data_IF_808902567488
#
_entry.id   IF_808902567488
#
_cell.length_a   1.000
_cell.length_b   1.000
_cell.length_c   1.000
_cell.angle_alpha   90.00
_cell.angle_beta   90.00
_cell.angle_gamma   90.00
#
_symmetry.space_group_name_H-M   'P 1'
#
loop_
_entity.id
_entity.type
_entity.pdbx_description
1 polymer ?
#
# COMPACT_ATOMS: atom_id res chain seq x y z
N UNK A 1 7.54 -24.90 15.73
CA UNK A 1 6.02 -25.62 16.67
C UNK A 1 5.63 -26.90 15.96
N UNK A 2 6.66 -27.57 16.59
CA UNK A 2 6.34 -29.11 16.31
C UNK A 2 5.31 -29.52 16.56
N UNK A 3 4.47 -30.31 15.67
CA UNK A 3 3.17 -30.23 15.54
C UNK A 3 2.91 -31.99 16.73
N UNK A 4 2.83 -31.73 17.82
CA UNK A 4 2.16 -32.34 19.29
C UNK A 4 1.40 -33.22 18.84
N UNK A 5 0.72 -33.87 17.92
CA UNK A 5 0.03 -34.79 17.54
C UNK A 5 0.09 -35.97 17.41
N UNK A 6 1.84 -36.35 16.93
CA UNK A 6 2.43 -37.76 16.86
C UNK A 6 2.26 -38.69 17.78
N UNK A 7 1.14 -39.49 17.65
CA UNK A 7 0.98 -40.43 19.27
C UNK A 7 1.84 -42.12 18.27
N UNK A 8 2.97 -42.19 18.75
CA UNK A 8 3.27 -43.44 18.17
C UNK A 8 2.36 -44.59 19.30
N UNK A 9 2.37 -45.66 18.47
CA UNK A 9 1.70 -47.05 18.79
C UNK A 9 2.41 -47.79 19.49
N UNK A 10 2.31 -47.98 20.72
CA UNK A 10 3.55 -48.65 21.59
C UNK A 10 3.82 -49.86 21.08
N UNK A 11 3.25 -50.99 20.48
CA UNK A 11 3.03 -52.31 20.37
C UNK A 11 3.56 -51.98 19.16
N UNK A 12 2.92 -51.53 17.88
CA UNK A 12 3.24 -51.65 16.74
C UNK A 12 4.44 -50.70 16.21
N UNK A 13 4.63 -49.75 16.80
CA UNK A 13 6.14 -48.68 16.41
C UNK A 13 5.74 -47.67 15.46
N UNK A 14 4.20 -47.75 15.49
CA UNK A 14 3.55 -46.94 13.74
C UNK A 14 2.94 -45.43 14.21
N UNK A 15 3.49 -44.72 13.53
CA UNK A 15 2.17 -43.32 13.69
C UNK A 15 0.98 -43.42 13.56
N UNK A 16 0.45 -43.43 14.84
CA UNK A 16 -1.50 -43.12 14.80
C UNK A 16 -1.81 -41.43 14.71
N UNK A 17 -2.32 -41.62 13.70
CA UNK A 17 -2.92 -40.36 13.13
C UNK A 17 -4.44 -40.06 13.98
N UNK A 18 -4.23 -39.55 14.84
CA UNK A 18 -5.57 -39.16 15.96
C UNK A 18 -6.25 -37.72 15.45
N UNK A 19 -7.00 -37.84 14.85
CA UNK A 19 -7.89 -36.67 14.78
C UNK A 19 -9.08 -36.27 15.76
N UNK A 20 -9.03 -35.06 15.76
CA UNK A 20 -10.10 -34.48 17.17
C UNK A 20 -11.15 -33.45 16.59
N UNK A 21 -12.35 -33.68 16.49
CA UNK A 21 -13.06 -32.25 15.64
C UNK A 21 -13.56 -31.66 16.82
N UNK A 22 -13.61 -30.59 17.47
CA UNK A 22 -14.27 -29.45 18.46
C UNK A 22 -16.01 -29.06 17.48
N UNK A 23 -16.63 -29.33 18.22
CA UNK A 23 -18.03 -29.06 18.59
C UNK A 23 -17.90 -27.47 18.89
N UNK A 24 -18.84 -26.76 18.04
CA UNK A 24 -18.85 -25.30 18.45
C UNK A 24 -20.35 -25.13 19.59
N UNK A 25 -21.32 -26.02 19.83
CA UNK A 25 -22.09 -25.70 20.45
C UNK A 25 -22.62 -26.97 21.05
N UNK A 26 -22.60 -27.00 22.64
CA UNK A 26 -22.76 -28.18 23.40
C UNK A 26 -24.59 -28.05 23.10
N UNK A 27 -25.32 -26.93 22.89
CA UNK A 27 -26.59 -27.51 22.73
C UNK A 27 -26.84 -25.43 21.67
N UNK A 28 -27.58 -25.57 21.13
CA UNK A 28 -28.34 -24.89 20.63
C UNK A 28 -29.88 -25.17 20.26
N UNK A 29 -31.25 -23.93 20.60
CA UNK A 29 -32.35 -24.19 20.67
C UNK A 29 -32.88 -22.93 20.36
N UNK A 30 -34.07 -22.99 19.29
CA UNK A 30 -34.47 -21.94 18.64
C UNK A 30 -36.01 -22.11 18.94
N UNK A 31 -36.68 -20.93 19.50
CA UNK A 31 -38.22 -20.75 20.07
C UNK A 31 -38.61 -19.94 19.25
N UNK A 32 -39.55 -20.89 18.00
CA UNK A 32 -40.14 -20.34 16.85
C UNK A 32 -41.47 -19.39 17.63
N UNK A 33 -41.53 -18.16 16.81
CA UNK A 33 -42.96 -17.37 17.39
C UNK A 33 -42.09 -15.85 18.39
N UNK A 34 -40.98 -16.53 18.89
CA UNK A 34 -39.97 -15.37 19.45
C UNK A 34 -38.50 -14.68 18.64
N UNK A 35 -38.61 -15.63 17.71
CA UNK A 35 -37.37 -15.32 17.06
C UNK A 35 -36.16 -15.13 18.06
N UNK A 36 -35.73 -16.05 18.95
CA UNK A 36 -35.08 -16.50 20.10
C UNK A 36 -33.98 -17.25 19.80
N UNK A 37 -32.62 -17.33 19.77
CA UNK A 37 -31.72 -18.08 19.99
C UNK A 37 -31.35 -18.50 21.26
N UNK A 38 -31.58 -19.83 21.80
CA UNK A 38 -30.65 -19.99 23.13
C UNK A 38 -29.27 -21.21 22.87
N UNK A 39 -28.28 -20.74 23.06
CA UNK A 39 -27.08 -22.10 23.34
C UNK A 39 -26.24 -21.89 23.98
N UNK A 40 -25.57 -22.42 23.86
CA UNK A 40 -24.22 -22.96 24.93
C UNK A 40 -23.10 -23.16 23.84
N UNK A 41 -22.05 -22.79 24.14
CA UNK A 41 -20.71 -23.23 23.84
C UNK A 41 -20.04 -23.91 24.09
N UNK A 42 -19.32 -25.19 23.23
CA UNK A 42 -18.71 -26.73 24.03
C UNK A 42 -17.71 -25.92 25.28
N UNK A 43 -17.72 -26.56 26.03
CA UNK A 43 -16.77 -26.44 27.11
C UNK A 43 -15.32 -26.66 26.78
N UNK A 44 -14.94 -27.83 25.88
CA UNK A 44 -13.61 -27.46 25.15
C UNK A 44 -13.31 -26.65 24.61
N UNK A 45 -14.12 -25.49 24.57
CA UNK A 45 -13.66 -23.95 23.79
C UNK A 45 -13.01 -23.11 24.93
N UNK A 46 -13.61 -23.28 26.06
CA UNK A 46 -13.17 -22.64 26.72
C UNK A 46 -11.47 -22.16 26.82
N UNK A 47 -10.58 -22.72 26.79
CA UNK A 47 -9.29 -22.37 27.11
C UNK A 47 -8.96 -21.34 25.40
N UNK A 48 -9.27 -21.38 24.52
CA UNK A 48 -9.75 -21.07 23.33
C UNK A 48 -10.41 -19.01 23.49
N UNK A 49 -11.15 -19.26 24.33
CA UNK A 49 -12.05 -18.30 24.15
C UNK A 49 -12.11 -17.54 25.41
N UNK A 50 -11.36 -18.05 26.38
CA UNK A 50 -11.62 -17.38 27.53
C UNK A 50 -10.00 -17.24 28.11
N UNK A 51 -9.64 -16.17 28.54
CA UNK A 51 -8.26 -15.89 28.77
C UNK A 51 -7.78 -15.67 27.97
N UNK A 52 -7.94 -14.89 27.08
CA UNK A 52 -7.05 -14.14 25.66
C UNK A 52 -6.86 -13.17 26.24
N UNK A 53 -6.01 -12.75 27.23
CA UNK A 53 -5.79 -11.63 27.99
C UNK A 53 -4.37 -11.18 27.25
N UNK A 54 -3.76 -11.86 25.86
CA UNK A 54 -2.60 -11.48 25.45
C UNK A 54 -2.79 -12.44 23.67
N UNK A 55 -2.00 -11.20 22.87
CA UNK A 55 -2.42 -12.41 21.38
C UNK A 55 -3.83 -12.04 20.90
N UNK A 56 -4.84 -11.29 21.10
CA UNK A 56 -5.76 -11.09 20.28
C UNK A 56 -5.99 -9.65 19.36
N UNK A 57 -7.20 -9.81 18.64
CA UNK A 57 -7.43 -8.44 17.80
C UNK A 57 -8.75 -8.31 18.40
N UNK A 58 -8.89 -6.80 19.32
CA UNK A 58 -10.14 -6.32 19.35
C UNK A 58 -10.75 -5.74 17.65
N UNK A 59 -11.93 -6.71 17.61
CA UNK A 59 -12.31 -5.88 15.98
C UNK A 59 -13.92 -5.20 16.23
N UNK A 60 -13.58 -4.04 16.56
CA UNK A 60 -15.29 -3.09 16.40
C UNK A 60 -16.38 -4.10 15.49
N UNK A 61 -17.21 -3.99 16.36
CA UNK A 61 -18.09 -4.83 15.50
C UNK A 61 -18.92 -3.90 14.25
N UNK A 62 -19.22 -3.09 14.83
CA UNK A 62 -19.29 -1.29 13.69
C UNK A 62 -18.68 -1.68 12.13
N UNK A 63 -17.92 -1.97 12.58
CA UNK A 63 -16.63 -2.48 11.26
C UNK A 63 -17.02 -3.46 10.29
N UNK A 64 -17.25 -4.34 11.30
CA UNK A 64 -17.72 -5.73 10.29
C UNK A 64 -19.25 -6.30 9.63
N UNK A 65 -20.26 -5.21 10.88
CA UNK A 65 -21.50 -5.06 10.54
C UNK A 65 -22.02 -5.17 8.74
N UNK A 66 -21.22 -4.17 8.77
CA UNK A 66 -21.65 -3.99 6.78
C UNK A 66 -20.84 -4.64 5.69
N UNK A 67 -20.39 -5.17 5.97
CA UNK A 67 -19.42 -6.36 5.78
C UNK A 67 -20.53 -7.91 5.34
N UNK A 68 -20.61 -7.90 3.78
CA UNK A 68 -21.89 -8.74 3.53
C UNK A 68 -20.62 -10.27 2.95
N UNK A 69 -19.34 -10.09 2.92
CA UNK A 69 -18.86 -10.89 2.10
C UNK A 69 -17.83 -12.13 3.69
N UNK A 70 -17.75 -13.03 3.40
CA UNK A 70 -17.40 -13.74 5.20
C UNK A 70 -15.66 -13.73 4.82
N UNK A 71 -15.30 -14.04 3.71
CA UNK A 71 -13.58 -13.78 3.06
C UNK A 71 -13.14 -12.31 3.23
N UNK A 72 -14.17 -11.32 3.22
CA UNK A 72 -14.05 -9.83 3.52
C UNK A 72 -13.36 -10.01 4.68
N UNK A 73 -14.42 -10.36 5.50
CA UNK A 73 -14.70 -9.95 7.00
C UNK A 73 -12.95 -10.89 7.41
N UNK A 74 -12.88 -12.03 7.08
CA UNK A 74 -11.79 -12.97 8.04
C UNK A 74 -10.44 -12.06 7.06
N UNK A 75 -10.17 -11.17 5.68
CA UNK A 75 -9.29 -10.58 5.64
C UNK A 75 -9.30 -9.51 6.26
N UNK A 76 -10.16 -8.56 6.68
CA UNK A 76 -10.35 -8.04 7.38
C UNK A 76 -9.65 -7.56 8.73
N UNK A 77 -10.07 -9.27 9.56
CA UNK A 77 -9.67 -9.01 11.13
C UNK A 77 -8.12 -9.55 10.81
N UNK A 78 -7.61 -10.16 9.24
CA UNK A 78 -6.17 -10.67 9.63
C UNK A 78 -4.93 -9.10 9.48
N UNK A 79 -5.97 -8.00 8.53
CA UNK A 79 -5.47 -7.22 8.31
C UNK A 79 -5.05 -6.27 9.17
N UNK A 80 -6.51 -6.18 10.08
CA UNK A 80 -6.40 -5.04 11.17
C UNK A 80 -5.57 -5.72 12.27
N UNK A 81 -4.95 -6.66 12.56
CA UNK A 81 -4.03 -7.46 13.43
C UNK A 81 -2.94 -7.15 13.21
N UNK A 82 -2.43 -7.17 12.02
CA UNK A 82 -0.86 -6.40 11.48
C UNK A 82 -0.38 -5.09 11.45
N UNK A 83 -1.98 -4.68 11.45
CA UNK A 83 -1.97 -3.00 11.60
C UNK A 83 -1.84 -2.85 13.16
N UNK A 84 -2.57 -3.27 14.04
CA UNK A 84 -2.36 -3.21 15.42
C UNK A 84 -1.30 -3.24 16.15
N UNK A 85 -0.07 -4.16 15.17
CA UNK A 85 0.99 -4.75 15.54
C UNK A 85 2.14 -3.23 14.90
N UNK A 86 1.36 -2.31 14.22
CA UNK A 86 2.45 -1.41 13.87
C UNK A 86 2.82 -1.85 12.61
N UNK A 87 2.08 -2.56 11.80
CA UNK A 87 2.63 -3.24 10.21
C UNK A 87 1.91 -2.92 9.82
N UNK A 88 2.07 -1.94 8.45
CA UNK A 88 1.68 -1.69 7.68
C UNK A 88 1.77 -1.87 6.10
N UNK A 89 2.96 -3.48 6.14
CA UNK A 89 2.87 -4.30 5.33
C UNK A 89 2.99 -5.53 6.03
N UNK A 90 2.30 -6.66 4.75
CA UNK A 90 2.11 -7.80 5.19
C UNK A 90 2.44 -8.87 4.33
N UNK A 91 3.03 -9.46 4.29
CA UNK A 91 3.49 -10.69 3.12
C UNK A 91 2.55 -12.29 3.44
N UNK A 92 1.90 -12.64 2.70
CA UNK A 92 1.54 -13.87 3.02
C UNK A 92 1.61 -14.87 1.90
N UNK A 93 1.81 -16.36 1.94
CA UNK A 93 2.00 -17.46 0.69
C UNK A 93 0.41 -17.19 0.20
N UNK A 94 0.62 -17.81 -1.12
CA UNK A 94 -0.83 -17.64 -1.56
C UNK A 94 -1.66 -19.10 -1.01
N UNK A 95 -1.15 -20.01 -1.36
CA UNK A 95 -1.86 -21.26 -0.62
C UNK A 95 -1.87 -20.85 0.57
N UNK A 96 -1.09 -20.55 1.61
CA UNK A 96 -1.13 -20.54 3.19
C UNK A 96 -2.67 -19.76 3.00
N UNK A 97 -2.60 -18.74 2.40
CA UNK A 97 -3.98 -17.75 2.44
C UNK A 97 -5.16 -18.00 2.35
N UNK A 98 -5.13 -19.22 1.06
CA UNK A 98 -6.24 -19.60 0.26
C UNK A 98 -6.40 -20.55 1.13
N UNK A 99 -5.69 -21.74 2.32
CA UNK A 99 -6.17 -22.35 2.95
C UNK A 99 -6.80 -21.71 4.46
N UNK A 100 -6.39 -20.35 5.01
CA UNK A 100 -7.02 -20.09 5.90
C UNK A 100 -7.97 -19.22 6.24
N UNK A 101 -8.42 -18.84 4.69
CA UNK A 101 -9.69 -18.61 4.21
C UNK A 101 -10.71 -19.59 3.96
N UNK A 102 -10.20 -21.05 4.00
CA UNK A 102 -11.03 -22.21 3.46
C UNK A 102 -11.68 -21.94 1.83
N UNK A 103 -10.69 -21.30 1.06
CA UNK A 103 -11.26 -21.14 0.06
C UNK A 103 -11.69 -22.99 -0.77
N UNK A 104 -12.30 -22.76 -1.54
CA UNK A 104 -12.75 -23.98 -2.23
C UNK A 104 -11.73 -24.32 -3.25
N UNK A 105 -11.13 -25.69 -3.28
CA UNK A 105 -10.59 -26.13 -4.48
C UNK A 105 -10.67 -25.24 -5.85
N UNK A 106 -11.61 -25.49 -6.12
CA UNK A 106 -12.16 -24.86 -7.64
C UNK A 106 -11.50 -23.20 -8.07
N UNK A 107 -11.57 -22.69 -6.72
CA UNK A 107 -10.79 -21.78 -6.57
C UNK A 107 -9.13 -20.90 -6.53
N UNK A 108 -8.29 -22.46 -6.32
CA UNK A 108 -7.15 -21.86 -6.46
C UNK A 108 -6.24 -21.70 -7.10
N UNK A 109 -7.21 -21.51 -8.54
CA UNK A 109 -6.38 -20.99 -9.37
C UNK A 109 -6.25 -19.33 -9.03
N UNK A 110 -5.55 -18.64 -9.57
CA UNK A 110 -4.75 -17.09 -9.20
C UNK A 110 -6.12 -16.51 -9.98
N UNK A 111 -6.45 -16.90 -10.86
CA UNK A 111 -7.78 -15.76 -11.72
C UNK A 111 -8.79 -15.89 -10.87
N UNK A 112 -9.28 -17.18 -10.46
CA UNK A 112 -10.12 -17.52 -9.48
C UNK A 112 -10.30 -16.77 -8.00
N UNK A 113 -9.38 -16.96 -7.45
CA UNK A 113 -8.84 -16.59 -5.84
C UNK A 113 -9.16 -14.96 -6.12
N UNK A 114 -8.73 -14.58 -7.14
CA UNK A 114 -8.19 -12.81 -7.48
C UNK A 114 -9.66 -12.11 -7.51
N UNK A 115 -10.49 -13.04 -8.54
CA UNK A 115 -11.78 -12.19 -8.72
C UNK A 115 -12.48 -12.08 -8.40
N UNK A 116 -13.26 -13.58 -7.17
CA UNK A 116 -13.71 -14.18 -6.55
C UNK A 116 -13.66 -13.86 -4.86
N UNK A 117 -12.67 -14.10 -4.81
CA UNK A 117 -12.08 -13.66 -2.97
C UNK A 117 -11.77 -12.41 -3.21
N UNK A 118 -10.37 -12.15 -3.65
CA UNK A 118 -9.09 -11.24 -3.27
C UNK A 118 -10.02 -10.20 -3.46
N UNK A 119 -10.21 -9.39 -5.15
CA UNK A 119 -10.86 -7.85 -5.23
C UNK A 119 -12.13 -7.87 -4.96
N UNK A 120 -13.10 -8.45 -4.43
CA UNK A 120 -14.13 -8.21 -4.14
C UNK A 120 -13.98 -7.95 -2.49
N UNK A 121 -13.43 -9.00 -1.52
CA UNK A 121 -12.73 -8.59 -0.39
C UNK A 121 -12.32 -7.16 -0.18
N UNK A 122 -10.81 -6.42 -0.67
CA UNK A 122 -10.48 -5.86 -0.80
C UNK A 122 -11.15 -4.33 -0.87
N UNK A 123 -12.29 -4.35 -2.33
CA UNK A 123 -12.84 -3.88 -2.03
C UNK A 123 -14.40 -3.47 -1.24
N UNK A 124 -14.47 -4.53 -0.82
CA UNK A 124 -16.03 -4.20 0.26
C UNK A 124 -14.79 -3.91 1.67
N UNK A 125 -14.12 -4.09 1.62
CA UNK A 125 -12.86 -3.50 2.80
C UNK A 125 -12.63 -1.71 3.15
N UNK A 126 -12.36 -1.45 1.68
CA UNK A 126 -12.44 -0.29 1.36
C UNK A 126 -13.58 0.95 1.57
N UNK A 127 -14.60 0.10 1.13
CA UNK A 127 -15.78 0.75 1.13
C UNK A 127 -16.30 1.15 2.57
N UNK A 128 -16.34 0.16 3.52
CA UNK A 128 -17.18 -0.28 4.64
C UNK A 128 -16.30 0.04 5.91
N UNK A 129 -15.18 0.04 6.07
CA UNK A 129 -14.50 -0.22 7.05
C UNK A 129 -13.55 0.90 7.43
N UNK A 130 -12.53 0.93 8.63
CA UNK A 130 -11.97 2.19 8.75
C UNK A 130 -10.39 2.50 8.09
N UNK A 131 -10.13 1.08 7.81
CA UNK A 131 -8.38 0.71 7.13
C UNK A 131 -9.06 0.72 5.00
N UNK A 132 -7.87 1.87 4.94
CA UNK A 132 -7.54 1.48 3.27
C UNK A 132 -6.53 0.08 3.60
N UNK A 133 -6.89 -0.72 2.09
CA UNK A 133 -5.81 -2.12 1.98
C UNK A 133 -5.75 -2.19 0.56
N UNK A 134 -4.41 -2.48 0.11
CA UNK A 134 -3.60 -2.76 -1.55
C UNK A 134 -2.98 -4.00 -0.99
N UNK A 135 -2.68 -4.43 -2.49
CA UNK A 135 -1.73 -5.24 -2.60
C UNK A 135 -1.01 -5.60 -3.98
N UNK A 136 0.12 -6.51 -3.88
CA UNK A 136 0.97 -6.17 -4.91
C UNK A 136 1.41 -7.94 -4.71
N UNK A 137 1.45 -8.48 -5.66
CA UNK A 137 1.62 -9.77 -5.85
C UNK A 137 3.34 -10.20 -5.97
N UNK A 138 4.12 -11.16 -5.26
CA UNK A 138 5.67 -11.81 -5.86
C UNK A 138 5.48 -12.79 -6.49
N UNK A 139 6.18 -12.71 -7.15
CA UNK A 139 6.50 -13.88 -8.32
C UNK A 139 7.47 -14.43 -8.21
N UNK A 140 7.37 -16.18 -8.51
CA UNK A 140 8.53 -16.83 -8.17
C UNK A 140 8.94 -17.35 -9.69
N UNK A 141 9.81 -16.74 -10.59
CA UNK A 141 9.69 -17.40 -12.16
C UNK A 141 8.47 -16.20 -12.87
N UNK A 142 7.71 -17.84 -13.23
CA UNK A 142 6.30 -17.14 -13.54
C UNK A 142 5.06 -17.30 -13.37
N UNK A 143 5.33 -18.18 -11.72
CA UNK A 143 3.96 -18.33 -10.59
C UNK A 143 3.92 -17.60 -9.45
N UNK A 144 3.00 -16.65 -9.30
CA UNK A 144 2.68 -16.06 -8.06
C UNK A 144 2.60 -16.52 -7.10
N UNK A 145 3.36 -16.84 -6.27
CA UNK A 145 3.60 -17.50 -4.88
C UNK A 145 3.28 -16.86 -3.75
N UNK A 146 3.10 -15.55 -3.57
CA UNK A 146 2.91 -14.32 -2.56
C UNK A 146 2.44 -13.35 -2.70
N UNK A 147 1.38 -12.87 -1.43
CA UNK A 147 0.46 -11.52 -2.02
C UNK A 147 0.88 -10.76 -0.49
N UNK A 148 1.41 -9.51 -1.10
CA UNK A 148 2.06 -8.41 -0.25
C UNK A 148 1.07 -7.59 0.10
N UNK A 149 0.29 -7.14 1.25
CA UNK A 149 -0.94 -6.33 1.56
C UNK A 149 -0.30 -5.32 1.79
N UNK A 150 -0.70 -4.41 1.42
CA UNK A 150 -0.71 -2.64 2.08
C UNK A 150 -1.64 -2.31 2.88
N UNK A 151 -1.22 -1.61 4.52
CA UNK A 151 -2.53 -1.31 4.76
C UNK A 151 -2.47 -0.37 5.68
N UNK A 152 -3.39 0.76 5.98
CA UNK A 152 -3.78 1.77 6.68
C UNK A 152 -4.53 2.20 7.44
N UNK A 153 -4.89 3.27 8.14
CA UNK A 153 -5.82 3.88 8.48
C UNK A 153 -6.67 4.70 7.62
N UNK A 154 -7.66 5.04 7.16
CA UNK A 154 -8.06 5.93 6.39
C UNK A 154 -8.05 7.50 7.16
N UNK A 155 -8.11 7.49 7.70
CA UNK A 155 -7.79 9.11 8.43
C UNK A 155 -6.01 9.45 8.21
N UNK A 156 -5.30 8.32 8.07
CA UNK A 156 -4.10 8.61 8.00
C UNK A 156 -3.89 8.58 6.65
N UNK A 157 -4.28 8.21 5.62
CA UNK A 157 -4.74 7.94 4.26
C UNK A 157 -4.95 9.86 3.92
N UNK A 158 -5.73 10.29 4.24
CA UNK A 158 -6.93 11.19 3.90
C UNK A 158 -5.59 12.39 4.29
N UNK A 159 -4.80 12.37 5.57
CA UNK A 159 -3.68 13.37 5.48
C UNK A 159 -2.63 13.58 4.81
N UNK A 160 -2.03 12.27 3.93
CA UNK A 160 -1.40 11.91 3.72
C UNK A 160 -1.70 12.32 2.22
N UNK A 161 -2.99 12.00 1.75
CA UNK A 161 -3.26 12.71 0.22
C UNK A 161 -3.52 14.20 0.48
N UNK A 162 -4.09 14.83 1.55
CA UNK A 162 -4.24 16.29 1.62
C UNK A 162 -2.32 16.76 1.36
N UNK A 163 -1.69 16.08 2.32
CA UNK A 163 0.06 16.64 2.15
C UNK A 163 0.47 16.64 0.86
N UNK A 164 0.28 15.44 0.07
CA UNK A 164 0.73 15.39 -0.85
C UNK A 164 -0.25 16.69 -2.05
N UNK A 165 -1.34 16.94 -1.88
CA UNK A 165 -2.07 17.80 -2.55
C UNK A 165 -1.79 19.23 -2.65
N UNK A 166 -1.32 19.82 -1.21
CA UNK A 166 -0.88 20.35 -0.72
C UNK A 166 0.84 21.20 -1.41
N UNK A 167 2.17 20.33 -1.28
CA UNK A 167 2.87 20.35 -1.91
C UNK A 167 2.40 20.57 -3.51
N UNK A 168 1.86 19.59 -4.19
CA UNK A 168 1.52 19.75 -5.27
C UNK A 168 1.08 21.00 -5.93
N UNK A 169 0.13 21.83 -5.09
CA UNK A 169 0.17 23.49 -5.45
C UNK A 169 1.28 24.20 -5.09
N UNK A 170 2.03 24.02 -4.33
CA UNK A 170 3.44 24.86 -4.11
C UNK A 170 3.76 24.51 -4.82
N UNK A 171 4.48 23.72 -5.54
CA UNK A 171 5.15 23.14 -6.50
C UNK A 171 4.64 24.07 -7.86
N UNK A 172 3.20 23.75 -7.57
CA UNK A 172 2.60 24.90 -9.14
C UNK A 172 2.96 25.91 -9.03
N UNK A 173 2.64 26.90 -7.77
CA UNK A 173 2.77 27.94 -7.73
C UNK A 173 4.59 28.64 -7.87
N UNK A 174 4.88 28.07 -6.42
CA UNK A 174 6.36 28.59 -6.53
C UNK A 174 7.09 28.13 -7.61
N UNK A 175 7.03 27.29 -8.48
CA UNK A 175 8.02 26.84 -9.45
C UNK A 175 7.54 26.73 -10.64
N UNK A 176 6.64 25.71 -10.95
CA UNK A 176 5.77 25.72 -13.01
C UNK A 176 5.27 27.10 -13.05
N UNK A 177 4.22 27.76 -11.89
CA UNK A 177 3.94 29.27 -12.77
C UNK A 177 4.96 30.51 -13.26
N UNK A 178 5.82 30.67 -12.26
CA UNK A 178 7.10 31.68 -12.05
C UNK A 178 7.91 30.80 -13.66
N UNK A 179 8.28 29.76 -13.91
CA UNK A 179 9.16 28.63 -15.23
C UNK A 179 8.56 29.18 -16.41
N UNK A 180 7.15 29.26 -16.15
CA UNK A 180 6.31 30.19 -17.14
C UNK A 180 6.87 31.31 -18.03
N UNK A 181 7.17 32.20 -17.20
CA UNK A 181 7.72 33.39 -17.66
C UNK A 181 8.77 33.14 -18.15
N UNK A 182 9.61 32.11 -18.01
CA UNK A 182 11.32 31.91 -18.58
C UNK A 182 11.13 31.38 -19.47
N UNK A 183 9.99 31.20 -20.37
CA UNK A 183 9.56 30.13 -21.32
C UNK A 183 10.07 30.85 -22.59
N UNK A 184 11.10 29.94 -23.82
CA UNK A 184 11.89 30.48 -24.93
C UNK A 184 12.76 31.95 -24.46
N UNK A 185 13.21 32.01 -23.27
CA UNK A 185 13.95 33.13 -22.43
C UNK A 185 15.77 32.45 -22.94
N UNK A 186 16.99 32.90 -23.13
CA UNK A 186 17.92 32.31 -22.78
C UNK A 186 18.71 32.88 -22.14
N UNK A 187 19.77 32.00 -21.00
CA UNK A 187 19.93 31.61 -19.62
C UNK A 187 21.25 31.74 -20.13
N UNK A 188 21.84 32.82 -19.46
CA UNK A 188 23.23 32.46 -19.03
C UNK A 188 24.54 31.48 -18.37
N UNK A 189 24.00 30.44 -18.81
CA UNK A 189 24.52 29.49 -17.77
C UNK A 189 26.29 29.08 -17.23
N UNK A 190 26.13 29.16 -16.54
CA UNK A 190 28.20 29.10 -15.87
C UNK A 190 28.15 27.48 -15.89
N UNK A 191 29.43 27.10 -16.28
CA UNK A 191 29.74 25.69 -17.04
C UNK A 191 31.04 25.69 -15.79
N UNK A 192 32.00 26.28 -15.58
CA UNK A 192 32.84 26.25 -14.88
C UNK A 192 32.96 27.27 -13.41
N UNK A 193 32.82 26.89 -12.31
CA UNK A 193 32.57 27.76 -11.12
C UNK A 193 33.63 28.62 -10.57
N UNK A 194 35.43 28.48 -11.38
CA UNK A 194 36.10 29.27 -11.25
C UNK A 194 36.51 30.40 -12.39
N UNK A 195 35.83 30.07 -13.48
CA UNK A 195 36.03 31.12 -14.91
C UNK A 195 34.70 31.39 -15.07
N UNK A 196 34.35 32.97 -14.79
CA UNK A 196 33.37 33.77 -14.92
C UNK A 196 32.90 33.32 -16.80
N UNK A 197 33.36 33.66 -17.47
CA UNK A 197 33.93 33.33 -18.67
C UNK A 197 33.17 32.07 -19.62
N UNK A 198 33.19 31.18 -18.90
CA UNK A 198 32.80 30.02 -19.15
C UNK A 198 31.50 29.71 -18.97
N UNK A 199 30.59 30.12 -19.78
CA UNK A 199 29.14 30.64 -20.38
C UNK A 199 28.50 29.51 -21.19
N UNK A 200 27.29 29.05 -21.12
CA UNK A 200 26.55 28.07 -22.32
C UNK A 200 25.44 29.06 -22.33
N UNK A 201 24.81 29.24 -23.36
CA UNK A 201 23.93 29.89 -23.61
C UNK A 201 22.59 28.85 -24.00
N UNK A 202 21.63 28.25 -22.72
CA UNK A 202 20.31 27.70 -22.92
C UNK A 202 19.39 28.27 -22.56
N UNK A 203 18.39 28.04 -22.88
CA UNK A 203 16.96 27.78 -23.70
C UNK A 203 16.52 27.32 -23.03
N UNK A 204 14.87 27.22 -22.42
CA UNK A 204 13.77 26.95 -21.61
C UNK A 204 12.42 26.85 -22.57
N UNK A 205 12.52 25.32 -23.73
CA UNK A 205 11.39 25.88 -24.66
C UNK A 205 9.86 25.19 -23.93
N UNK A 206 9.69 24.65 -22.63
CA UNK A 206 8.70 24.44 -21.76
C UNK A 206 8.40 23.03 -21.28
N UNK A 207 9.46 22.16 -22.00
CA UNK A 207 9.48 20.81 -21.55
C UNK A 207 10.13 20.61 -20.11
N UNK A 208 9.18 20.29 -19.00
CA UNK A 208 9.06 19.95 -18.12
C UNK A 208 8.45 18.29 -17.56
N UNK A 209 9.15 17.58 -16.82
CA UNK A 209 8.19 16.89 -15.77
C UNK A 209 8.71 16.73 -14.34
N UNK A 210 6.96 16.34 -13.50
CA UNK A 210 7.64 17.04 -11.95
C UNK A 210 7.72 14.71 -12.01
N UNK A 211 8.45 14.80 -10.85
CA UNK A 211 9.45 13.80 -10.75
C UNK A 211 9.38 13.61 -8.70
N UNK A 212 9.41 12.72 -8.20
CA UNK A 212 9.14 12.42 -6.58
C UNK A 212 10.36 11.55 -6.68
N UNK A 213 11.05 12.61 -5.85
CA UNK A 213 12.61 11.83 -4.68
C UNK A 213 12.60 11.74 -3.62
N UNK A 214 13.08 11.09 -2.84
CA UNK A 214 13.19 11.14 -1.47
C UNK A 214 11.82 11.55 -0.96
N UNK A 215 10.95 11.34 -1.01
CA UNK A 215 9.36 11.63 -1.05
C UNK A 215 9.33 13.68 -0.97
N UNK A 216 10.05 14.16 -1.96
CA UNK A 216 9.77 15.25 -2.61
C UNK A 216 10.14 15.56 -4.08
N UNK A 217 8.27 16.42 -4.14
CA UNK A 217 8.45 16.62 -5.77
C UNK A 217 9.47 17.47 -5.95
N UNK A 218 10.13 17.44 -7.08
CA UNK A 218 11.02 18.07 -8.10
C UNK A 218 10.19 18.29 -9.52
N UNK A 219 11.07 19.10 -10.32
CA UNK A 219 10.74 19.82 -11.42
C UNK A 219 11.83 19.58 -12.35
N UNK A 220 11.63 18.49 -13.02
CA UNK A 220 13.11 18.76 -14.37
C UNK A 220 12.73 19.06 -15.30
N UNK A 221 13.48 20.28 -15.54
CA UNK A 221 13.63 21.20 -16.89
C UNK A 221 14.39 19.97 -17.95
N UNK A 222 13.87 19.94 -19.44
CA UNK A 222 14.79 20.15 -20.23
C UNK A 222 15.29 21.23 -20.92
N UNK A 223 16.82 22.14 -20.71
CA UNK A 223 17.24 23.10 -21.42
C UNK A 223 17.86 22.32 -22.47
N UNK A 224 17.90 23.55 -23.88
CA UNK A 224 18.44 23.38 -25.01
C UNK A 224 19.49 24.01 -25.55
N UNK A 225 20.83 23.88 -25.89
CA UNK A 225 21.72 25.10 -26.21
C UNK A 225 21.16 25.54 -26.97
N UNK A 226 21.35 27.22 -27.35
CA UNK A 226 21.20 28.46 -28.02
C UNK A 226 21.84 27.83 -29.64
N UNK A 227 22.99 27.51 -29.02
CA UNK A 227 23.71 27.34 -30.72
C UNK A 227 23.14 25.91 -31.20
N UNK A 228 22.68 24.73 -30.61
CA UNK A 228 22.66 23.18 -30.85
C UNK A 228 21.55 23.03 -29.86
N UNK A 229 19.93 22.85 -30.95
CA UNK A 229 19.19 22.28 -29.92
C UNK A 229 19.19 20.73 -29.77
N UNK A 230 20.30 20.19 -30.59
CA UNK A 230 20.21 18.55 -30.22
C UNK A 230 21.04 18.05 -28.60
N UNK A 231 21.71 19.28 -28.39
CA UNK A 231 22.30 19.55 -27.35
C UNK A 231 20.72 19.49 -26.15
N UNK A 232 20.80 18.68 -25.37
CA UNK A 232 19.70 18.67 -24.47
C UNK A 232 20.64 18.31 -22.88
N UNK A 233 20.04 19.62 -21.34
CA UNK A 233 20.54 19.12 -20.91
C UNK A 233 19.66 19.07 -19.26
N UNK A 234 19.69 18.19 -18.38
CA UNK A 234 18.41 18.46 -16.95
C UNK A 234 18.48 19.32 -16.06
N UNK A 235 17.84 19.74 -15.77
CA UNK A 235 18.06 21.24 -14.61
C UNK A 235 16.81 20.72 -13.38
N UNK A 236 17.15 20.46 -12.40
CA UNK A 236 16.26 19.77 -11.20
C UNK A 236 16.07 21.15 -10.12
N UNK A 237 14.94 21.73 -10.92
CA UNK A 237 14.03 22.79 -9.44
C UNK A 237 13.08 22.31 -8.69
N UNK A 238 13.37 22.38 -7.52
CA UNK A 238 12.49 22.17 -6.42
C UNK A 238 11.86 23.32 -5.41
N UNK A 239 12.26 25.02 -5.57
CA UNK A 239 12.24 25.56 -4.60
C UNK A 239 12.35 27.05 -5.64
N UNK A 240 11.43 28.31 -4.65
CA UNK A 240 11.27 29.40 -5.75
C UNK A 240 13.13 29.97 -5.68
N UNK A 241 13.97 29.63 -4.17
CA UNK A 241 15.47 30.41 -4.87
C UNK A 241 15.85 29.98 -5.94
N UNK A 242 15.74 28.65 -6.34
CA UNK A 242 16.23 28.22 -7.78
C UNK A 242 15.85 28.86 -8.83
N UNK A 243 14.30 29.03 -8.59
CA UNK A 243 13.48 30.12 -9.92
C UNK A 243 14.33 31.33 -10.42
N UNK A 244 14.60 32.05 -8.55
CA UNK A 244 14.98 33.59 -8.87
C UNK A 244 16.54 33.39 -9.58
N UNK A 245 17.14 32.45 -8.93
CA UNK A 245 18.38 32.04 -10.35
C UNK A 245 18.47 31.86 -11.16
N UNK A 246 17.36 31.20 -12.02
CA UNK A 246 17.26 31.55 -13.43
C UNK A 246 16.73 32.54 -13.57
N UNK A 247 16.01 33.32 -12.98
CA UNK A 247 15.76 34.82 -13.78
C UNK A 247 16.75 35.77 -13.68
N UNK A 248 17.56 35.80 -12.35
CA UNK A 248 19.21 36.03 -12.76
C UNK A 248 20.08 35.90 -13.82
N UNK A 249 20.19 34.54 -13.98
CA UNK A 249 20.77 34.06 -15.51
C UNK A 249 20.60 34.59 -16.46
N UNK A 250 18.67 34.82 -16.78
CA UNK A 250 18.33 35.88 -18.26
C UNK A 250 18.53 36.99 -18.00
N UNK A 251 18.37 37.86 -17.28
CA UNK A 251 18.87 39.15 -16.46
C UNK A 251 20.24 39.19 -16.93
N UNK A 252 21.32 38.50 -17.00
CA UNK A 252 22.82 38.47 -17.38
C UNK A 252 23.15 38.26 -18.49
N UNK A 253 22.14 37.54 -19.30
CA UNK A 253 22.32 37.39 -20.20
C UNK A 253 21.73 38.46 -21.30
N UNK A 254 20.37 39.02 -20.62
CA UNK A 254 20.41 40.64 -21.65
C UNK A 254 21.42 41.95 -21.25
N UNK A 255 22.25 41.37 -20.12
CA UNK A 255 23.28 42.87 -19.69
C UNK A 255 24.89 42.74 -20.86
N UNK A 256 24.47 41.72 -21.34
CA UNK A 256 26.21 41.19 -22.52
C UNK A 256 25.48 41.73 -23.57
#
# INVERSE_FOLDING_TARGET
LLDETLSIDPITNKEVDNFTIMSLFKFLQYTKGQATIKYQLNDCLKPYLLGLRKNFTQIPLQHILPIRSGYAIRIYQMLLSELKQNKNETTNGLLYLQDILCVPKSYYKWKDFKNNVLEPSIKEINATTDIVAGYRTKKQRQKITEIVFEICYKDLQKRKDQAKDKEQQRIQMEVIKPLAELKDKTLAYPTDPLDENAIIALVYRGMHEIKEAKGKLQVVLTLEEANNPRKKQPLIISNATQIEKLKAMHENYQKK
#
